data_IF_273588568878
#
_entry.id   IF_273588568878
#
_cell.length_a   1.000
_cell.length_b   1.000
_cell.length_c   1.000
_cell.angle_alpha   90.00
_cell.angle_beta   90.00
_cell.angle_gamma   90.00
#
_symmetry.space_group_name_H-M   'P 1'
#
loop_
_entity.id
_entity.type
_entity.pdbx_description
1 polymer ?
#
# COMPACT_ATOMS: atom_id res chain seq x y z
N UNK A 1 28.01 12.15 15.14
CA UNK A 1 27.07 12.05 13.94
C UNK A 1 27.41 12.20 12.70
N UNK A 2 27.03 11.18 11.94
CA UNK A 2 27.50 11.12 10.79
C UNK A 2 26.32 11.99 9.90
N UNK A 3 26.45 13.41 8.84
CA UNK A 3 25.61 13.72 8.05
C UNK A 3 24.76 12.61 7.21
N UNK A 4 23.67 13.31 6.85
CA UNK A 4 22.61 12.56 5.86
C UNK A 4 23.69 11.78 4.74
N UNK A 5 24.21 13.69 3.90
CA UNK A 5 24.89 12.63 3.00
C UNK A 5 26.14 12.07 3.01
N UNK A 6 26.92 12.02 4.18
CA UNK A 6 27.90 10.77 4.41
C UNK A 6 27.19 9.13 4.35
N UNK A 7 25.89 9.28 4.95
CA UNK A 7 25.44 8.46 5.00
C UNK A 7 24.93 7.45 3.80
N UNK A 8 24.29 8.80 2.55
CA UNK A 8 23.36 8.47 1.00
C UNK A 8 24.74 7.53 0.77
N UNK A 9 26.33 8.18 0.29
CA UNK A 9 27.19 7.97 0.06
C UNK A 9 27.68 6.48 0.31
N UNK A 10 27.21 5.93 1.61
CA UNK A 10 27.44 4.46 2.28
C UNK A 10 26.59 3.69 2.03
N UNK A 11 25.14 4.29 0.96
CA UNK A 11 24.31 3.51 0.60
C UNK A 11 23.19 3.05 1.73
N UNK A 12 22.97 4.26 2.76
CA UNK A 12 22.21 3.78 3.95
C UNK A 12 21.06 5.41 3.62
N UNK A 13 20.20 5.16 4.03
CA UNK A 13 18.91 6.37 4.07
C UNK A 13 18.18 6.64 5.10
N UNK A 14 18.20 7.66 5.35
CA UNK A 14 18.14 8.02 7.09
C UNK A 14 16.44 8.13 7.00
N UNK A 15 15.62 6.91 8.12
CA UNK A 15 14.08 7.52 8.10
C UNK A 15 13.97 7.26 9.60
N UNK A 16 13.94 8.98 10.13
CA UNK A 16 13.87 9.27 11.29
C UNK A 16 14.96 9.15 11.91
N UNK A 17 14.76 8.23 12.81
CA UNK A 17 16.18 8.24 13.88
C UNK A 17 16.67 6.83 13.33
N UNK A 18 15.88 5.79 12.25
CA UNK A 18 16.12 4.52 11.83
C UNK A 18 17.50 4.43 10.40
N UNK A 19 17.99 3.98 10.54
CA UNK A 19 18.45 3.90 8.89
C UNK A 19 18.37 2.67 8.44
N UNK A 20 18.52 3.05 6.85
CA UNK A 20 17.83 1.70 6.07
C UNK A 20 18.64 1.62 5.10
N UNK A 21 19.00 0.54 4.58
CA UNK A 21 19.69 0.12 3.54
C UNK A 21 19.39 0.17 1.97
N UNK A 22 19.79 1.20 1.01
CA UNK A 22 19.41 0.84 -0.58
C UNK A 22 18.71 -0.01 -0.96
N UNK A 23 19.81 -1.23 -0.38
CA UNK A 23 19.62 -2.50 -0.85
C UNK A 23 18.18 -3.02 -0.81
N UNK A 24 17.56 -2.56 0.43
CA UNK A 24 16.73 -3.56 1.13
C UNK A 24 15.30 -2.60 0.72
N UNK A 25 15.49 -0.95 0.38
CA UNK A 25 14.40 -0.56 -0.70
C UNK A 25 14.35 -1.41 -1.87
N UNK A 26 15.18 -1.64 -2.76
CA UNK A 26 15.41 -2.34 -3.77
C UNK A 26 14.51 -3.41 -3.65
N UNK A 27 14.91 -4.00 -2.66
CA UNK A 27 14.33 -5.12 -2.26
C UNK A 27 12.44 -5.46 -2.52
N UNK A 28 12.39 -4.73 -1.90
CA UNK A 28 11.09 -4.04 -1.21
C UNK A 28 10.10 -3.74 -2.51
N UNK A 29 10.86 -2.74 -3.11
CA UNK A 29 10.08 -2.44 -4.21
C UNK A 29 9.85 -3.69 -5.47
N UNK A 30 11.23 -4.21 -5.81
CA UNK A 30 11.14 -6.05 -6.57
C UNK A 30 9.55 -6.61 -5.98
N UNK A 31 9.40 -6.99 -5.18
CA UNK A 31 7.91 -7.27 -4.24
C UNK A 31 6.96 -7.03 -4.74
N UNK A 32 6.91 -5.82 -4.16
CA UNK A 32 5.69 -5.03 -4.87
C UNK A 32 5.67 -4.66 -6.62
N UNK A 33 6.62 -4.80 -7.64
CA UNK A 33 6.64 -4.95 -8.21
C UNK A 33 5.97 -6.53 -8.86
N UNK A 34 6.04 -7.54 -8.62
CA UNK A 34 6.08 -8.80 -8.57
C UNK A 34 4.52 -9.00 -8.07
N UNK A 35 4.29 -8.57 -7.10
CA UNK A 35 2.52 -8.35 -6.52
C UNK A 35 1.80 -7.62 -7.85
N UNK A 36 2.43 -6.80 -7.87
CA UNK A 36 1.31 -5.72 -8.81
C UNK A 36 1.22 -6.18 -9.83
N UNK A 37 2.43 -7.05 -11.02
CA UNK A 37 2.47 -7.61 -11.82
C UNK A 37 0.74 -9.48 -12.15
N UNK A 38 0.59 -9.49 -10.89
CA UNK A 38 -0.14 -10.44 -10.19
C UNK A 38 -1.89 -10.18 -10.40
N UNK A 39 -2.30 -8.91 -10.26
CA UNK A 39 -3.23 -7.73 -9.59
C UNK A 39 -3.84 -7.54 -10.78
N UNK A 40 -5.16 -7.69 -10.55
CA UNK A 40 -6.56 -7.45 -11.70
C UNK A 40 -6.88 -6.33 -11.07
N UNK A 41 -6.07 -5.38 -12.80
CA UNK A 41 -6.59 -4.16 -12.06
C UNK A 41 -8.30 -3.58 -12.87
N UNK A 42 -8.90 -5.01 -13.00
CA UNK A 42 -10.38 -4.79 -13.65
C UNK A 42 -11.09 -4.37 -12.57
N UNK A 43 -10.65 -4.51 -11.29
CA UNK A 43 -11.69 -4.64 -9.84
C UNK A 43 -10.78 -3.23 -9.29
N UNK A 44 -11.69 -2.58 -8.02
CA UNK A 44 -11.13 -1.95 -7.39
C UNK A 44 -10.28 -2.44 -6.60
N UNK A 45 -9.31 -1.52 -5.96
CA UNK A 45 -8.67 -1.82 -5.23
C UNK A 45 -8.64 -1.24 -3.88
N UNK A 46 -8.23 -2.37 -3.04
CA UNK A 46 -8.10 -1.49 -1.62
C UNK A 46 -6.82 -2.52 -0.72
N UNK A 47 -6.34 -1.65 0.58
CA UNK A 47 -5.41 -1.98 1.26
C UNK A 47 -5.14 -3.41 1.51
N UNK A 48 -6.41 -3.75 2.08
CA UNK A 48 -6.71 -5.15 2.17
C UNK A 48 -6.51 -6.26 1.33
N UNK A 49 -6.96 -6.29 0.16
CA UNK A 49 -6.69 -6.68 -1.02
C UNK A 49 -5.23 -6.59 -1.38
N UNK A 50 -4.84 -5.68 -1.64
CA UNK A 50 -3.32 -5.47 -1.75
C UNK A 50 -2.43 -5.99 -0.44
N UNK A 51 -2.51 -5.93 0.53
CA UNK A 51 -1.64 -6.63 1.62
C UNK A 51 -1.75 -8.47 1.42
N UNK A 52 -3.27 -8.87 1.30
CA UNK A 52 -3.48 -9.83 1.08
C UNK A 52 -2.33 -10.16 -0.45
N UNK A 53 -2.43 -10.01 -1.15
CA UNK A 53 -1.86 -10.46 -2.33
C UNK A 53 0.07 -9.98 -2.15
N UNK A 54 0.71 -9.23 -1.56
CA UNK A 54 1.63 -9.16 -0.85
C UNK A 54 2.03 -10.21 -0.01
N UNK A 55 1.17 -10.64 0.97
CA UNK A 55 1.35 -11.83 1.39
C UNK A 55 1.61 -12.85 0.90
N UNK A 56 0.22 -13.43 -0.01
CA UNK A 56 0.79 -14.43 -0.81
C UNK A 56 2.21 -14.41 -1.65
N UNK A 57 2.63 -13.24 -2.33
CA UNK A 57 3.99 -13.30 -3.22
C UNK A 57 5.29 -13.38 -2.07
N UNK A 58 4.98 -13.05 -0.73
CA UNK A 58 5.97 -13.52 -0.15
C UNK A 58 6.01 -14.78 0.80
N UNK A 59 4.62 -16.02 0.69
CA UNK A 59 4.55 -16.87 0.73
C UNK A 59 5.01 -17.84 -0.25
N UNK A 60 4.91 -17.42 -1.47
CA UNK A 60 5.21 -18.31 -2.51
C UNK A 60 6.81 -17.74 -3.10
N UNK A 61 7.28 -17.04 -3.12
CA UNK A 61 8.30 -16.70 -3.90
C UNK A 61 9.55 -16.31 -2.48
N UNK A 62 9.70 -16.21 -1.83
CA UNK A 62 10.30 -15.71 -0.34
C UNK A 62 10.39 -16.79 0.56
N UNK A 63 11.90 -16.96 1.02
CA UNK A 63 11.77 -17.45 2.21
C UNK A 63 11.79 -16.55 3.40
N UNK A 64 12.18 -17.19 4.98
CA UNK A 64 12.30 -16.43 5.90
C UNK A 64 10.50 -16.02 6.70
N UNK A 65 10.62 -15.56 7.59
CA UNK A 65 9.27 -14.86 8.81
C UNK A 65 9.13 -13.57 8.03
N UNK A 66 7.36 -13.13 8.01
CA UNK A 66 7.38 -11.42 7.42
C UNK A 66 5.78 -11.46 8.03
N UNK A 67 6.08 -10.39 8.30
CA UNK A 67 4.44 -9.68 9.02
C UNK A 67 3.50 -10.23 8.01
N UNK A 68 3.34 -9.89 6.94
CA UNK A 68 2.43 -10.02 5.99
C UNK A 68 2.23 -11.76 5.26
N UNK A 69 3.10 -11.95 5.20
CA UNK A 69 3.52 -13.44 4.94
C UNK A 69 2.53 -14.24 6.01
N UNK A 70 3.19 -14.30 6.93
CA UNK A 70 2.12 -14.77 8.04
C UNK A 70 0.61 -14.26 8.47
N UNK A 71 0.10 -12.80 8.21
CA UNK A 71 -0.86 -12.47 8.13
C UNK A 71 -1.75 -13.58 6.66
N UNK A 72 -1.21 -13.84 5.40
CA UNK A 72 -2.19 -14.84 4.27
C UNK A 72 -2.05 -16.04 5.21
N UNK A 73 -0.76 -16.62 5.40
CA UNK A 73 -0.88 -18.11 5.75
C UNK A 73 -2.38 -18.57 6.67
N UNK A 74 -2.48 -17.50 7.82
CA UNK A 74 -3.21 -17.55 8.76
C UNK A 74 -4.96 -16.42 8.29
N UNK A 75 -5.12 -16.19 7.15
CA UNK A 75 -5.94 -15.28 6.84
C UNK A 75 -6.72 -14.51 7.49
N UNK A 76 -5.19 -13.54 8.30
CA UNK A 76 -5.80 -11.98 9.05
C UNK A 76 -5.95 -11.28 7.96
N UNK A 77 -7.12 -10.61 7.48
CA UNK A 77 -6.51 -9.44 6.90
C UNK A 77 -5.85 -8.35 7.73
N UNK A 78 -5.35 -7.25 6.94
CA UNK A 78 -4.28 -6.52 7.29
C UNK A 78 -4.95 -5.18 6.27
N UNK A 79 -4.89 -4.39 7.30
CA UNK A 79 -5.92 -2.85 6.42
C UNK A 79 -4.58 -1.61 6.76
N UNK A 80 -4.37 -0.71 5.64
CA UNK A 80 -3.50 0.58 6.05
C UNK A 80 -4.61 1.65 5.55
N UNK A 81 -5.26 2.16 6.85
CA UNK A 81 -5.59 3.45 6.16
C UNK A 81 -5.61 5.15 6.10
N UNK A 82 -4.13 5.16 6.49
CA UNK A 82 -3.34 6.22 5.19
C UNK A 82 -2.66 5.54 4.23
N UNK A 83 -3.16 4.89 3.26
CA UNK A 83 -2.41 4.53 1.67
C UNK A 83 -1.97 5.13 1.16
N UNK A 84 -2.67 6.03 1.12
CA UNK A 84 -2.05 6.97 -0.02
C UNK A 84 -1.07 8.21 0.85
N UNK A 85 -0.65 7.82 2.21
CA UNK A 85 0.46 8.60 2.88
C UNK A 85 1.33 7.82 3.30
N UNK A 86 1.19 6.85 2.26
CA UNK A 86 2.73 5.22 2.47
C UNK A 86 3.36 5.35 1.41
N UNK A 87 4.89 4.52 1.56
CA UNK A 87 5.14 4.09 -0.09
C UNK A 87 4.37 3.08 -0.40
N UNK A 88 4.09 2.38 -0.07
CA UNK A 88 3.02 1.28 -0.79
C UNK A 88 2.01 2.16 -1.82
N UNK A 89 1.38 3.18 -1.04
CA UNK A 89 0.49 3.51 -1.47
C UNK A 89 1.14 4.49 -3.33
N UNK A 90 2.77 5.36 -2.76
CA UNK A 90 3.25 5.64 -4.08
C UNK A 90 3.82 5.02 -4.94
N UNK A 91 4.27 3.65 -4.50
CA UNK A 91 4.76 2.54 -5.83
C UNK A 91 3.47 1.74 -6.57
N UNK A 92 2.60 2.22 -5.60
CA UNK A 92 0.90 1.41 -6.72
C UNK A 92 0.74 2.43 -7.49
N UNK A 93 0.54 3.81 -7.00
CA UNK A 93 0.07 5.28 -7.94
C UNK A 93 1.21 5.15 -8.99
N UNK A 94 2.63 4.63 -8.61
CA UNK A 94 3.72 5.39 -9.76
C UNK A 94 3.47 3.92 -10.97
N UNK A 95 3.34 2.89 -10.20
CA UNK A 95 3.50 1.49 -11.17
C UNK A 95 2.07 1.92 -12.30
N UNK A 96 0.64 2.51 -11.56
CA UNK A 96 -0.52 2.11 -12.60
C UNK A 96 -0.11 3.59 -13.16
N UNK A 97 0.19 4.55 -12.86
CA UNK A 97 0.57 5.76 -13.90
C UNK A 97 1.58 5.10 -15.26
N UNK A 98 2.75 4.32 -14.73
CA UNK A 98 4.16 3.85 -15.47
C UNK A 98 3.45 3.62 -16.47
N UNK A 99 2.27 2.16 -16.76
CA UNK A 99 1.57 1.46 -17.52
C UNK A 99 0.62 2.25 -18.60
N UNK A 100 0.64 3.60 -18.09
CA UNK A 100 -0.32 4.45 -18.90
C UNK A 100 -0.38 5.56 -19.44
N UNK A 101 1.65 5.62 -19.67
CA UNK A 101 2.17 6.92 -19.89
C UNK A 101 2.52 7.52 -20.93
N UNK A 102 2.24 6.25 -22.36
CA UNK A 102 2.92 6.45 -23.21
C UNK A 102 1.00 6.23 -23.92
N UNK A 103 0.08 6.05 -23.40
CA UNK A 103 -0.66 6.31 -23.57
C UNK A 103 -1.25 8.17 -23.54
N UNK A 104 -0.91 8.13 -21.86
CA UNK A 104 -1.51 9.73 -22.00
C UNK A 104 -0.64 10.87 -22.96
N UNK A 105 0.71 10.09 -22.68
CA UNK A 105 1.55 11.13 -24.07
C UNK A 105 1.19 11.22 -25.45
N UNK A 106 0.40 10.25 -25.80
CA UNK A 106 -0.17 10.15 -26.74
C UNK A 106 -1.12 11.09 -27.12
N UNK A 107 -2.29 11.10 -26.32
CA UNK A 107 -3.47 12.14 -26.25
C UNK A 107 -2.88 13.28 -26.52
N UNK A 108 -1.60 13.80 -25.55
CA UNK A 108 -1.24 15.57 -25.39
C UNK A 108 -0.59 15.91 -26.40
N UNK A 109 -0.97 16.47 -27.30
CA UNK A 109 0.29 17.33 -28.76
C UNK A 109 0.80 18.08 -28.22
N UNK A 110 0.33 19.13 -27.33
CA UNK A 110 0.95 20.36 -26.99
C UNK A 110 0.58 20.38 -25.64
N UNK A 111 1.18 20.94 -24.32
CA UNK A 111 0.99 21.48 -23.22
C UNK A 111 1.89 20.87 -21.89
N UNK A 112 3.08 20.45 -22.63
CA UNK A 112 3.97 19.60 -21.48
C UNK A 112 3.40 19.07 -20.83
N UNK A 113 4.58 18.61 -19.81
CA UNK A 113 4.14 17.45 -18.48
C UNK A 113 2.49 17.59 -17.31
N UNK A 114 2.13 19.06 -17.33
CA UNK A 114 1.24 19.17 -16.99
C UNK A 114 -0.20 18.57 -17.80
N UNK A 115 0.09 18.61 -18.80
CA UNK A 115 -1.05 17.85 -19.84
C UNK A 115 -1.03 16.73 -19.71
N UNK A 116 0.18 15.82 -19.73
CA UNK A 116 0.02 14.72 -19.50
C UNK A 116 -0.02 14.07 -18.16
N UNK A 117 0.38 15.26 -17.14
CA UNK A 117 -0.55 14.62 -15.68
C UNK A 117 -2.09 14.42 -15.99
N UNK A 118 -2.75 15.85 -16.23
CA UNK A 118 -4.32 15.95 -16.78
C UNK A 118 -5.25 14.97 -17.27
N UNK A 119 -4.25 13.83 -18.80
CA UNK A 119 -4.72 13.02 -19.17
C UNK A 119 -4.18 11.43 -17.77
N UNK A 120 -3.67 11.52 -17.58
CA UNK A 120 -3.17 10.84 -16.77
C UNK A 120 -4.23 10.42 -15.56
N UNK A 121 -4.74 11.69 -14.95
CA UNK A 121 -5.77 11.26 -14.22
C UNK A 121 -7.08 10.92 -14.38
N UNK A 122 -7.38 10.89 -15.48
CA UNK A 122 -8.78 9.86 -15.86
C UNK A 122 -7.92 8.09 -16.09
N UNK A 123 -6.85 7.82 -15.75
CA UNK A 123 -6.47 6.65 -15.33
C UNK A 123 -5.89 6.46 -14.32
N UNK A 124 -5.78 6.53 -13.09
CA UNK A 124 -5.49 6.83 -12.22
C UNK A 124 -6.17 5.24 -11.88
N UNK A 125 -5.35 3.95 -10.99
CA UNK A 125 -6.42 2.97 -10.18
C UNK A 125 -7.14 3.13 -9.57
N UNK A 126 -8.89 2.71 -9.54
CA UNK A 126 -9.67 2.38 -8.80
C UNK A 126 -9.36 2.18 -7.15
N UNK A 127 -8.69 2.91 -6.54
CA UNK A 127 -7.85 2.33 -5.34
C UNK A 127 -9.80 3.28 -4.43
N UNK A 128 -10.00 2.20 -3.40
CA UNK A 128 -11.41 2.34 -2.39
C UNK A 128 -11.58 2.04 -1.28
N UNK A 129 -11.26 3.30 -0.30
CA UNK A 129 -10.86 2.65 0.74
C UNK A 129 -12.04 2.13 1.55
N UNK A 130 -13.44 2.77 1.24
CA UNK A 130 -14.22 1.62 1.75
C UNK A 130 -14.58 0.42 1.14
N UNK A 131 -13.67 -0.16 1.08
CA UNK A 131 -13.78 -1.65 0.57
C UNK A 131 -12.88 -2.04 1.79
N UNK A 132 -12.34 -1.59 2.52
CA UNK A 132 -11.29 -1.66 3.60
C UNK A 132 -12.16 -1.99 5.01
N UNK A 133 -12.92 -0.69 4.79
CA UNK A 133 -14.05 -0.63 5.61
C UNK A 133 -15.38 -1.54 6.36
N UNK A 134 -15.69 -1.83 4.70
CA UNK A 134 -16.76 -3.16 4.95
C UNK A 134 -16.66 -4.09 5.03
N UNK A 135 -15.07 -4.51 4.17
CA UNK A 135 -14.45 -5.92 4.88
C UNK A 135 -14.47 -5.75 6.46
N UNK A 136 -14.09 -4.79 7.01
CA UNK A 136 -13.34 -4.83 8.40
C UNK A 136 -14.69 -4.67 9.35
N UNK A 137 -15.89 -3.93 9.19
CA UNK A 137 -17.43 -4.23 9.42
C UNK A 137 -18.05 -5.62 9.22
N UNK A 138 -17.94 -6.60 8.62
CA UNK A 138 -18.74 -7.61 8.11
C UNK A 138 -17.24 -8.74 9.41
N UNK A 139 -16.18 -8.47 9.57
CA UNK A 139 -15.42 -9.41 10.25
C UNK A 139 -16.02 -8.69 12.01
N UNK A 140 -15.94 -7.43 12.18
CA UNK A 140 -16.53 -7.20 13.60
C UNK A 140 -18.23 -7.53 13.67
N UNK A 141 -18.85 -7.98 12.60
CA UNK A 141 -20.09 -8.17 13.23
C UNK A 141 -20.30 -9.66 12.55
N UNK A 142 -19.61 -10.27 12.24
CA UNK A 142 -19.16 -12.14 12.31
C UNK A 142 -18.61 -12.32 13.51
N UNK A 143 -18.20 -11.68 14.53
CA UNK A 143 -17.30 -11.62 15.70
C UNK A 143 -18.21 -11.71 16.60
N UNK A 144 -18.02 -12.71 18.15
CA UNK A 144 -18.81 -12.92 19.44
C UNK A 144 -17.92 -11.93 20.44
N UNK A 145 -16.79 -11.38 20.24
CA UNK A 145 -16.35 -10.47 21.26
C UNK A 145 -15.56 -9.55 20.33
N UNK A 146 -15.24 -8.52 20.59
CA UNK A 146 -14.67 -7.42 20.05
C UNK A 146 -13.23 -7.14 21.04
N UNK A 147 -11.94 -6.66 20.81
CA UNK A 147 -11.17 -6.16 21.57
C UNK A 147 -10.15 -5.16 20.40
N UNK A 148 -9.41 -4.36 20.94
CA UNK A 148 -8.67 -3.56 20.25
C UNK A 148 -7.12 -3.61 21.45
N UNK A 149 -5.71 -4.02 20.72
CA UNK A 149 -4.88 -3.76 21.36
C UNK A 149 -4.02 -2.73 20.46
N UNK A 150 -3.75 -1.76 21.26
CA UNK A 150 -3.20 -0.54 20.63
C UNK A 150 -1.41 -0.59 20.55
N UNK A 151 -0.85 -0.47 19.80
CA UNK A 151 0.74 -0.81 19.71
C UNK A 151 0.81 0.82 19.09
N UNK A 152 1.24 1.95 19.89
CA UNK A 152 1.03 2.99 19.12
C UNK A 152 0.01 3.78 19.19
N UNK A 153 -0.36 4.88 18.23
CA UNK A 153 -1.26 5.55 18.24
C UNK A 153 -1.95 6.32 17.19
N UNK A 154 -2.99 7.69 16.98
CA UNK A 154 -3.06 7.48 15.59
C UNK A 154 -4.11 7.17 14.66
N UNK A 155 -3.63 7.76 13.32
CA UNK A 155 -4.58 7.20 12.47
C UNK A 155 -5.42 5.84 12.68
N UNK A 156 -4.20 4.60 12.47
CA UNK A 156 -5.07 3.18 12.65
C UNK A 156 -5.54 2.88 13.89
N UNK A 157 -5.78 3.74 15.23
CA UNK A 157 -6.31 3.24 15.90
C UNK A 157 -7.89 3.97 15.45
N UNK A 158 -7.78 5.18 15.68
CA UNK A 158 -9.04 5.92 15.32
C UNK A 158 -10.19 5.07 14.03
N UNK A 159 -9.34 4.55 13.19
CA UNK A 159 -10.02 4.11 12.07
C UNK A 159 -10.79 2.81 12.58
N UNK A 160 -10.26 1.89 13.11
CA UNK A 160 -10.27 0.65 14.22
C UNK A 160 -11.27 1.17 14.53
N UNK A 161 -11.60 1.97 15.41
CA UNK A 161 -12.99 2.84 15.88
C UNK A 161 -13.95 3.31 15.24
N UNK A 162 -14.02 3.69 14.18
CA UNK A 162 -14.94 4.13 13.81
C UNK A 162 -15.96 3.13 12.92
N UNK A 163 -16.02 1.77 13.06
CA UNK A 163 -16.32 0.72 12.79
C UNK A 163 -17.64 1.11 13.41
N UNK A 164 -17.65 1.02 14.83
CA UNK A 164 -19.04 1.20 15.81
C UNK A 164 -20.29 1.74 15.27
N UNK A 165 -19.67 3.51 14.86
CA UNK A 165 -20.72 4.61 13.81
C UNK A 165 -20.87 3.78 13.14
N UNK A 166 -20.31 3.41 11.74
CA UNK A 166 -20.68 2.24 10.99
C UNK A 166 -21.59 1.65 10.55
N UNK A 167 -21.61 0.28 11.34
CA UNK A 167 -22.54 -0.05 11.20
C UNK A 167 -23.77 -0.23 12.21
N UNK A 168 -23.83 0.99 12.80
CA UNK A 168 -25.11 1.64 13.26
C UNK A 168 -26.22 2.20 12.43
N UNK A 169 -25.68 2.14 10.73
CA UNK A 169 -26.64 2.69 10.04
C UNK A 169 -27.48 1.98 9.52
#
# INVERSE_FOLDING_TARGET
SHSDEELFQKGYNRVYDTLEMESNLNYVEHVVSLTLKRINTEQPLSSHLLTRELGKTLAEEFEGPGILKSAYLKNVPVYIPAFTDSEMGLDVGTWAMGKRMDQARSQVKDGGDTAVLRALHQTCPDFNPYLDLNHYAEEVLGSKRLGIFTIGGGVPRNWAQQVAPYIEI
#
